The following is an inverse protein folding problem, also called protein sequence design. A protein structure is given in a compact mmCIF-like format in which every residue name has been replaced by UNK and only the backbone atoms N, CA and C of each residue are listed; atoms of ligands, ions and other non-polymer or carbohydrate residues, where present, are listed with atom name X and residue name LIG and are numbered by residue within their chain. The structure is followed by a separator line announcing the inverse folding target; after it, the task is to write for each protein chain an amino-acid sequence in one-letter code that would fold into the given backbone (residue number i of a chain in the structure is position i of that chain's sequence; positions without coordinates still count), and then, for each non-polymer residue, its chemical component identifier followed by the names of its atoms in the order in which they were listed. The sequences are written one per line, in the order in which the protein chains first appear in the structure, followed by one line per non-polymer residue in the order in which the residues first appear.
data_IF_506443424890
#
_entry.id   IF_506443424890
#
_cell.length_a   1.000
_cell.length_b   1.000
_cell.length_c   1.000
_cell.angle_alpha   90.00
_cell.angle_beta   90.00
_cell.angle_gamma   90.00
#
_symmetry.space_group_name_H-M   'P 1'
#
loop_
_entity.id
_entity.type
_entity.pdbx_description
1 polymer ?
#
# COMPACT_ATOMS: atom_id res chain seq x y z
N UNK A 1 -19.46 46.80 -5.06
CA UNK A 1 -19.81 45.17 -4.94
C UNK A 1 -20.77 44.91 -4.25
N UNK A 2 -21.75 44.61 -4.69
CA UNK A 2 -23.22 44.55 -3.32
C UNK A 2 -22.69 43.16 -1.97
N UNK A 3 -23.18 43.80 -1.08
CA UNK A 3 -22.99 42.81 -0.20
C UNK A 3 -23.92 41.31 -0.12
N UNK A 4 -23.55 40.41 -0.89
CA UNK A 4 -23.96 39.18 -0.45
C UNK A 4 -24.89 38.97 0.89
N UNK A 5 -26.08 38.64 0.77
CA UNK A 5 -27.28 38.65 2.15
C UNK A 5 -26.33 37.20 2.76
N UNK A 6 -26.31 36.92 4.23
CA UNK A 6 -25.86 35.72 5.38
C UNK A 6 -26.51 34.50 4.51
N UNK A 7 -28.03 34.52 4.19
CA UNK A 7 -28.33 33.45 3.29
C UNK A 7 -28.18 33.10 2.12
N UNK A 8 -27.56 33.49 1.23
CA UNK A 8 -26.77 33.13 -0.17
C UNK A 8 -25.22 32.90 0.59
N UNK A 9 -24.79 33.29 1.40
CA UNK A 9 -23.59 32.93 1.61
C UNK A 9 -23.36 31.40 2.34
N UNK A 10 -24.56 31.31 3.40
CA UNK A 10 -25.08 29.61 3.71
C UNK A 10 -25.28 28.51 2.28
N UNK A 11 -26.04 29.52 1.32
CA UNK A 11 -26.66 28.37 0.63
C UNK A 11 -25.45 28.13 -0.24
N UNK A 12 -24.37 28.91 -0.70
CA UNK A 12 -23.11 28.73 -1.61
C UNK A 12 -22.07 27.94 -0.32
N UNK A 13 -21.92 27.75 1.00
CA UNK A 13 -21.14 27.12 1.48
C UNK A 13 -21.58 25.65 1.51
N UNK A 14 -22.89 25.55 1.81
CA UNK A 14 -23.77 24.15 1.72
C UNK A 14 -23.75 23.62 0.27
N UNK A 15 -23.63 24.15 -1.10
CA UNK A 15 -23.14 23.71 -1.99
C UNK A 15 -21.72 23.25 -2.29
N UNK A 16 -21.18 23.60 -1.98
CA UNK A 16 -19.45 23.23 -1.55
C UNK A 16 -19.02 22.28 -1.08
N UNK A 17 -19.78 22.12 0.14
CA UNK A 17 -19.39 21.25 1.37
C UNK A 17 -19.03 19.97 0.85
N UNK A 18 -20.17 19.08 -0.07
CA UNK A 18 -19.90 17.99 -0.78
C UNK A 18 -18.33 17.77 -1.69
N UNK A 19 -18.18 18.65 -2.26
CA UNK A 19 -17.40 18.33 -3.06
C UNK A 19 -15.74 18.77 -2.52
N UNK A 20 -15.70 19.55 -1.07
CA UNK A 20 -14.53 19.57 -0.49
C UNK A 20 -14.32 18.41 0.51
N UNK A 21 -15.66 17.61 1.19
CA UNK A 21 -15.71 16.79 1.90
C UNK A 21 -14.86 15.46 0.83
N UNK A 22 -15.49 15.31 -0.29
CA UNK A 22 -15.00 14.68 -1.29
C UNK A 22 -13.40 14.26 -1.68
N UNK A 23 -13.00 15.63 -1.75
CA UNK A 23 -11.62 15.70 -2.03
C UNK A 23 -10.64 15.86 -1.04
N UNK A 24 -11.15 15.72 0.22
CA UNK A 24 -10.46 15.43 2.06
C UNK A 24 -10.47 13.43 2.25
N UNK A 25 -11.95 13.87 1.47
CA UNK A 25 -11.90 11.82 2.08
C UNK A 25 -10.80 11.32 0.91
N UNK A 26 -10.66 11.61 -0.24
CA UNK A 26 -9.86 10.56 -1.19
C UNK A 26 -8.58 11.05 -1.04
N UNK A 27 -7.69 12.26 -0.56
CA UNK A 27 -6.62 12.62 -0.15
C UNK A 27 -6.35 11.32 1.19
N UNK A 28 -7.13 10.84 2.40
CA UNK A 28 -6.83 10.33 2.92
C UNK A 28 -7.08 8.93 2.89
N UNK A 29 -7.59 8.83 1.93
CA UNK A 29 -7.84 7.36 1.99
C UNK A 29 -7.00 6.91 0.76
N UNK A 30 -6.54 7.08 0.33
CA UNK A 30 -5.05 6.59 -0.73
C UNK A 30 -3.87 6.66 -0.62
N UNK A 31 -3.30 5.73 -1.14
CA UNK A 31 -2.40 4.99 -0.79
C UNK A 31 -0.71 5.82 -0.89
N UNK A 32 -0.84 7.31 -1.05
CA UNK A 32 0.22 8.47 -1.14
C UNK A 32 -1.05 9.37 -0.62
N UNK A 33 -0.92 10.06 0.13
CA UNK A 33 -2.16 11.36 0.49
C UNK A 33 -1.36 12.43 0.38
N UNK A 34 0.03 12.88 0.27
CA UNK A 34 0.91 13.64 -0.01
C UNK A 34 0.58 14.08 -1.25
N UNK A 35 1.12 13.28 -2.21
CA UNK A 35 0.97 12.95 -3.77
C UNK A 35 -0.37 13.41 -4.09
N UNK A 36 -1.58 12.63 -3.41
CA UNK A 36 -2.57 12.82 -4.14
C UNK A 36 -3.31 14.41 -3.98
N UNK A 37 -2.35 14.74 -1.91
CA UNK A 37 -3.24 16.19 -1.95
C UNK A 37 -2.41 17.38 -3.04
N UNK A 38 -0.97 16.85 -3.38
CA UNK A 38 -0.16 18.06 -4.28
C UNK A 38 -0.72 17.91 -6.01
N UNK A 39 -1.13 16.60 -6.04
CA UNK A 39 -1.91 16.52 -7.65
C UNK A 39 -3.23 17.48 -7.58
N UNK A 40 -4.31 17.82 -6.37
CA UNK A 40 -5.33 18.04 -6.07
C UNK A 40 -5.30 19.73 -6.34
N UNK A 41 -4.08 20.19 -5.23
CA UNK A 41 -3.61 21.42 -5.72
C UNK A 41 -3.37 21.98 -6.52
N UNK A 42 -1.83 21.27 -7.37
CA UNK A 42 -1.77 21.55 -9.08
C UNK A 42 -3.22 21.43 -9.81
N UNK A 43 -4.32 20.56 -9.67
CA UNK A 43 -5.36 21.02 -10.52
C UNK A 43 -5.73 22.47 -9.78
N UNK A 44 -6.36 22.40 -9.36
CA UNK A 44 -6.81 24.03 -8.57
C UNK A 44 -6.30 25.04 -8.88
N UNK A 45 -4.79 24.97 -9.28
CA UNK A 45 -4.06 26.09 -9.58
C UNK A 45 -3.76 26.48 -10.93
N UNK A 46 -4.01 25.34 -11.84
CA UNK A 46 -4.25 25.15 -13.20
C UNK A 46 -5.43 25.68 -13.58
N UNK A 47 -6.73 25.42 -13.32
CA UNK A 47 -7.72 25.93 -13.34
C UNK A 47 -7.38 27.74 -13.05
N UNK A 48 -7.13 28.11 -12.26
CA UNK A 48 -6.79 29.49 -11.86
C UNK A 48 -5.94 30.21 -12.77
N UNK A 49 -4.80 29.38 -13.06
CA UNK A 49 -3.61 30.23 -13.51
C UNK A 49 -3.79 31.09 -14.71
N UNK A 50 -4.93 30.72 -15.78
CA UNK A 50 -5.33 31.78 -16.73
C UNK A 50 -5.47 33.00 -16.59
N UNK A 51 -5.90 33.08 -15.30
CA UNK A 51 -6.82 34.59 -15.24
C UNK A 51 -6.32 35.03 -13.73
N UNK A 52 -5.22 34.15 -12.89
CA UNK A 52 -4.53 34.77 -11.81
C UNK A 52 -2.64 35.12 -11.87
N UNK A 53 -1.75 35.63 -12.26
CA UNK A 53 -0.68 35.98 -12.06
C UNK A 53 -0.25 35.32 -10.46
N UNK A 54 -0.75 35.23 -10.03
CA UNK A 54 -0.53 34.98 -8.49
C UNK A 54 -0.87 33.27 -8.68
N UNK A 55 -1.81 32.77 -8.87
CA UNK A 55 -2.37 31.36 -9.32
C UNK A 55 -1.06 30.47 -10.35
N UNK A 56 -0.31 31.61 -11.00
CA UNK A 56 0.52 30.86 -11.87
C UNK A 56 2.01 31.16 -11.38
N UNK A 57 2.18 31.95 -10.60
CA UNK A 57 3.50 31.67 -9.73
C UNK A 57 3.37 30.85 -8.94
N UNK A 58 2.62 30.38 -7.82
CA UNK A 58 1.97 29.53 -6.86
C UNK A 58 1.74 28.11 -7.73
N UNK A 59 1.77 27.79 -9.02
CA UNK A 59 2.11 26.63 -10.04
C UNK A 59 3.03 26.47 -10.13
N UNK A 60 4.32 27.53 -10.23
CA UNK A 60 5.57 27.34 -10.49
C UNK A 60 6.55 26.70 -9.28
N UNK A 61 6.22 27.21 -8.42
CA UNK A 61 6.57 27.49 -7.30
C UNK A 61 6.11 25.88 -6.44
N UNK A 62 5.20 25.76 -6.67
CA UNK A 62 4.51 23.95 -6.69
C UNK A 62 5.34 22.88 -7.43
N UNK A 63 5.46 23.36 -8.69
CA UNK A 63 5.64 21.98 -9.49
C UNK A 63 7.56 22.01 -9.19
N UNK A 64 8.15 23.04 -8.45
CA UNK A 64 9.95 23.12 -8.35
C UNK A 64 9.80 21.91 -7.19
N UNK A 65 9.16 22.69 -5.80
CA UNK A 65 9.20 21.44 -4.61
C UNK A 65 8.46 20.31 -4.82
N UNK A 66 7.37 19.80 -5.92
CA UNK A 66 7.06 18.66 -5.98
C UNK A 66 8.63 18.07 -6.62
N UNK A 67 9.37 18.50 -7.76
CA UNK A 67 10.08 17.66 -8.08
C UNK A 67 11.57 17.65 -7.36
N UNK A 68 11.17 18.23 -6.26
CA UNK A 68 12.48 18.35 -5.16
C UNK A 68 12.13 17.18 -3.92
N UNK A 69 11.00 17.15 -3.81
CA UNK A 69 10.36 16.14 -3.18
C UNK A 69 10.43 14.85 -3.86
N UNK A 70 9.85 15.01 -5.00
CA UNK A 70 10.45 13.44 -5.62
C UNK A 70 11.29 13.05 -5.49
N UNK A 71 12.50 14.25 -6.07
CA UNK A 71 14.14 13.58 -6.02
C UNK A 71 14.45 12.80 -4.52
N UNK A 72 14.06 13.79 -3.56
CA UNK A 72 14.54 13.52 -2.63
C UNK A 72 13.77 11.86 -1.70
N UNK A 73 12.99 11.37 -2.57
CA UNK A 73 12.19 10.48 -1.81
C UNK A 73 12.73 9.52 -2.52
N UNK A 74 13.13 9.77 -4.27
CA UNK A 74 14.25 8.41 -4.57
C UNK A 74 15.16 8.34 -4.21
N UNK A 75 15.95 9.65 -3.67
CA UNK A 75 17.27 9.12 -3.03
C UNK A 75 17.13 8.26 -1.50
N UNK A 76 16.09 8.67 -1.00
CA UNK A 76 15.71 7.69 0.17
C UNK A 76 15.26 6.30 0.09
N UNK A 77 14.76 6.14 -1.08
CA UNK A 77 14.12 4.80 -1.79
C UNK A 77 15.71 4.01 -1.98
N UNK A 78 16.96 4.53 -2.78
CA UNK A 78 18.22 4.45 -3.39
C UNK A 78 18.76 3.44 -2.20
N UNK A 79 18.61 4.89 -0.91
CA UNK A 79 19.24 4.52 -0.12
C UNK A 79 19.08 3.22 1.11
N UNK A 80 17.72 3.24 0.82
CA UNK A 80 17.03 2.18 1.57
C UNK A 80 17.66 0.65 1.22
N UNK A 81 17.40 0.52 -0.18
CA UNK A 81 17.83 -0.19 -1.01
C UNK A 81 18.90 -0.68 -0.77
N UNK A 82 19.99 0.32 -1.13
CA UNK A 82 21.72 0.28 -0.57
C UNK A 82 21.91 -0.48 0.69
N UNK A 83 20.88 -0.13 1.37
CA UNK A 83 21.20 -0.89 3.06
C UNK A 83 20.81 -2.37 2.84
N UNK A 84 19.60 -2.41 2.39
CA UNK A 84 19.26 -3.76 2.61
C UNK A 84 19.67 -4.90 1.66
N UNK A 85 20.71 -4.08 0.38
CA UNK A 85 21.89 -5.11 -0.37
C UNK A 85 23.01 -5.50 0.53
N UNK A 86 23.49 -4.37 1.30
CA UNK A 86 24.54 -4.42 2.08
C UNK A 86 23.95 -5.20 3.20
N UNK A 87 23.20 -5.49 3.62
CA UNK A 87 22.72 -6.11 4.66
C UNK A 87 22.68 -7.47 4.32
N UNK A 88 22.18 -7.75 3.23
CA UNK A 88 22.04 -9.18 2.48
C UNK A 88 23.04 -9.64 2.15
N UNK A 89 24.52 -8.92 1.94
CA UNK A 89 25.28 -9.21 1.56
C UNK A 89 26.42 -9.52 2.69
N UNK A 90 26.02 -9.32 3.80
CA UNK A 90 26.82 -9.30 5.05
C UNK A 90 26.39 -10.51 5.55
N UNK A 91 25.10 -10.63 5.24
CA UNK A 91 24.82 -12.65 5.80
C UNK A 91 24.61 -13.63 5.67
N UNK A 92 25.33 -13.30 3.95
CA UNK A 92 25.25 -14.09 2.96
C UNK A 92 27.35 -14.63 3.21
N UNK A 93 27.89 -13.38 3.46
CA UNK A 93 29.38 -13.86 4.03
C UNK A 93 29.78 -14.74 5.31
N UNK A 94 28.81 -14.14 6.38
CA UNK A 94 28.30 -14.49 7.51
C UNK A 94 27.84 -16.56 7.30
N UNK A 95 27.11 -16.36 6.54
CA UNK A 95 26.40 -17.98 6.01
C UNK A 95 27.50 -18.68 5.50
N UNK A 96 28.57 -18.18 4.14
CA UNK A 96 29.59 -18.66 3.89
C UNK A 96 30.85 -19.02 5.12
N UNK A 97 30.88 -18.64 6.07
CA UNK A 97 32.15 -18.59 7.07
C UNK A 97 31.52 -19.68 8.45
N UNK A 98 30.08 -19.81 8.17
CA UNK A 98 29.65 -20.51 9.48
C UNK A 98 28.73 -21.63 8.86
N UNK A 99 28.32 -22.73 9.75
CA UNK A 99 27.88 -24.10 9.47
C UNK A 99 26.35 -23.48 8.92
N UNK A 100 26.29 -24.22 7.83
CA UNK A 100 25.28 -24.00 6.45
C UNK A 100 23.88 -24.81 7.15
N UNK A 101 24.44 -25.50 8.00
CA UNK A 101 22.99 -26.67 7.86
C UNK A 101 22.39 -26.33 8.55
N UNK A 102 22.03 -25.63 9.74
CA UNK A 102 21.02 -24.82 10.40
C UNK A 102 20.21 -24.00 9.20
N UNK A 103 20.67 -23.08 8.42
CA UNK A 103 20.74 -21.89 7.73
C UNK A 103 19.62 -22.74 6.74
N UNK A 104 20.51 -23.72 5.75
CA UNK A 104 19.45 -24.21 5.13
C UNK A 104 18.37 -25.34 5.22
N UNK A 105 18.15 -25.66 6.75
CA UNK A 105 17.40 -26.46 7.26
C UNK A 105 15.89 -25.42 7.44
N UNK A 106 16.25 -24.30 8.29
CA UNK A 106 15.16 -23.31 8.12
C UNK A 106 15.03 -23.08 6.72
N UNK A 107 15.54 -22.47 5.92
CA UNK A 107 15.40 -22.70 4.16
C UNK A 107 14.37 -23.19 3.84
N UNK A 108 14.70 -24.18 3.75
CA UNK A 108 13.58 -25.53 3.46
C UNK A 108 12.19 -25.40 3.93
N UNK A 109 12.11 -25.12 5.34
CA UNK A 109 11.38 -25.55 6.01
C UNK A 109 9.79 -24.38 5.53
N UNK A 110 10.80 -23.46 5.52
CA UNK A 110 10.26 -21.98 5.01
C UNK A 110 9.55 -22.53 3.87
N UNK A 111 10.38 -22.19 2.82
CA UNK A 111 9.67 -22.69 1.51
C UNK A 111 8.59 -23.90 1.15
N UNK A 112 8.80 -24.65 2.13
CA UNK A 112 7.88 -25.78 1.52
C UNK A 112 6.48 -25.42 2.58
N UNK A 113 6.76 -25.39 3.46
CA UNK A 113 5.75 -25.30 4.82
C UNK A 113 4.45 -24.07 4.32
N UNK A 114 5.23 -22.85 4.23
CA UNK A 114 4.49 -21.23 4.35
C UNK A 114 3.19 -21.38 2.65
N UNK A 115 3.91 -22.19 1.95
CA UNK A 115 2.90 -22.72 0.80
C UNK A 115 1.60 -22.87 1.15
N UNK A 116 1.91 -24.60 1.81
CA UNK A 116 1.09 -25.22 2.37
C UNK A 116 0.12 -24.34 3.74
N UNK A 117 0.55 -23.53 4.52
CA UNK A 117 -0.19 -22.34 4.97
C UNK A 117 -1.28 -21.63 4.57
N UNK A 118 -0.75 -21.11 3.75
CA UNK A 118 -1.23 -20.43 2.68
C UNK A 118 -2.36 -20.80 2.02
N UNK A 119 -2.10 -21.75 1.73
CA UNK A 119 -3.51 -22.65 1.00
C UNK A 119 -4.50 -23.44 1.55
N UNK A 120 -4.08 -23.94 2.89
CA UNK A 120 -4.57 -23.89 4.17
C UNK A 120 -5.37 -22.68 4.42
N UNK A 121 -4.74 -21.11 4.96
CA UNK A 121 -5.66 -20.48 5.11
C UNK A 121 -6.75 -19.73 4.39
N UNK A 122 -6.59 -20.38 2.86
CA UNK A 122 -7.59 -20.03 1.94
C UNK A 122 -8.76 -20.59 2.40
N UNK A 123 -8.60 -21.84 2.26
CA UNK A 123 -9.86 -22.77 2.45
C UNK A 123 -10.41 -22.62 4.13
N UNK A 124 -9.52 -21.80 5.01
CA UNK A 124 -10.12 -21.96 6.14
C UNK A 124 -10.85 -20.51 6.12
N UNK A 125 -10.88 -19.02 4.73
CA UNK A 125 -11.23 -18.12 4.46
C UNK A 125 -12.59 -18.38 3.99
N UNK A 126 -12.12 -19.30 3.09
CA UNK A 126 -13.59 -19.92 1.91
C UNK A 126 -14.83 -20.65 2.79
N UNK A 127 -14.23 -21.55 3.81
CA UNK A 127 -15.29 -22.00 4.75
C UNK A 127 -15.72 -21.00 5.78
N UNK A 128 -15.43 -20.15 6.15
CA UNK A 128 -15.58 -18.91 7.28
C UNK A 128 -17.00 -18.22 6.31
N UNK A 129 -16.58 -17.83 5.03
CA UNK A 129 -17.21 -17.03 4.74
C UNK A 129 -18.31 -17.50 4.11
N UNK A 130 -18.76 -19.05 3.86
CA UNK A 130 -20.19 -19.82 3.54
C UNK A 130 -20.65 -19.72 5.09
N UNK A 131 -19.97 -20.49 5.70
CA UNK A 131 -20.35 -20.64 6.83
C UNK A 131 -21.18 -19.51 7.82
N UNK A 132 -20.38 -17.73 7.75
CA UNK A 132 -21.47 -16.74 7.69
C UNK A 132 -22.51 -16.46 7.11
N UNK A 133 -22.17 -16.48 5.95
CA UNK A 133 -23.73 -16.15 4.99
C UNK A 133 -24.59 -17.30 5.43
N UNK A 134 -24.45 -18.78 5.98
CA UNK A 134 -25.05 -19.79 6.09
C UNK A 134 -26.06 -19.70 7.24
N UNK A 135 -25.18 -19.15 8.65
CA UNK A 135 -25.70 -18.41 9.75
C UNK A 135 -26.42 -17.26 9.68
N UNK A 136 -25.56 -16.68 9.00
CA UNK A 136 -27.02 -15.28 8.84
C UNK A 136 -28.33 -15.77 8.23
N UNK A 137 -28.51 -16.75 7.56
CA UNK A 137 -29.63 -17.00 6.64
C UNK A 137 -30.33 -17.61 7.45
N UNK A 138 -29.83 -18.41 8.56
CA UNK A 138 -31.09 -18.84 9.59
C UNK A 138 -31.66 -18.26 10.25
N UNK A 139 -31.36 -16.64 10.63
CA UNK A 139 -31.52 -15.70 11.41
C UNK A 139 -32.68 -14.51 10.64
N UNK A 140 -32.10 -14.40 9.18
CA UNK A 140 -32.48 -13.31 8.60
C UNK A 140 -33.45 -14.40 7.61
N UNK A 141 -34.27 -14.38 7.02
CA UNK A 141 -35.48 -14.40 5.75
C UNK A 141 -35.13 -13.49 4.52
N UNK A 142 -34.85 -12.66 4.66
CA UNK A 142 -34.39 -11.72 3.62
C UNK A 142 -32.89 -12.28 2.77
N UNK A 143 -32.72 -13.03 1.60
CA UNK A 143 -31.82 -13.69 1.37
C UNK A 143 -30.56 -12.97 0.92
N UNK A 144 -31.12 -11.50 0.34
CA UNK A 144 -29.77 -10.35 0.17
C UNK A 144 -29.30 -9.89 1.63
N UNK A 145 -29.87 -9.47 1.84
CA UNK A 145 -29.73 -8.72 3.49
C UNK A 145 -29.12 -10.40 4.64
N UNK A 146 -29.05 -11.28 4.16
CA UNK A 146 -28.19 -12.15 5.02
C UNK A 146 -26.91 -12.36 3.98
N UNK A 147 -27.06 -12.63 3.02
CA UNK A 147 -26.09 -12.78 1.95
C UNK A 147 -24.52 -11.49 2.56
N UNK A 148 -25.47 -10.15 2.40
CA UNK A 148 -24.68 -8.82 2.53
C UNK A 148 -24.04 -9.02 3.63
N UNK A 149 -24.97 -9.42 4.92
CA UNK A 149 -24.45 -9.63 6.12
C UNK A 149 -23.02 -10.56 6.76
N UNK A 150 -23.09 -12.14 5.97
CA UNK A 150 -22.75 -12.80 6.17
C UNK A 150 -21.25 -12.99 5.31
N UNK A 151 -20.92 -12.18 4.49
CA UNK A 151 -20.11 -12.03 3.24
C UNK A 151 -18.95 -10.56 3.98
N UNK A 152 -19.70 -9.54 3.99
CA UNK A 152 -19.13 -8.93 5.34
C UNK A 152 -18.01 -9.29 6.68
N UNK A 153 -18.84 -10.41 7.29
CA UNK A 153 -18.37 -10.54 8.46
C UNK A 153 -17.32 -11.92 7.71
N UNK A 154 -17.03 -12.31 6.45
CA UNK A 154 -16.13 -13.31 5.84
C UNK A 154 -15.28 -12.27 5.60
N UNK A 155 -15.10 -10.69 5.34
CA UNK A 155 -14.22 -9.93 4.40
C UNK A 155 -13.17 -9.37 5.98
N UNK A 156 -13.98 -9.43 6.79
CA UNK A 156 -13.65 -9.09 8.03
C UNK A 156 -12.04 -9.99 8.43
N UNK A 157 -12.54 -10.76 8.87
CA UNK A 157 -11.79 -12.41 8.61
C UNK A 157 -10.81 -12.52 7.82
N UNK A 158 -10.96 -12.25 6.57
CA UNK A 158 -10.11 -12.23 5.14
C UNK A 158 -9.78 -11.27 5.42
N UNK A 159 -9.54 -9.93 5.65
CA UNK A 159 -8.47 -9.12 5.97
C UNK A 159 -7.46 -9.36 6.76
N UNK A 160 -7.91 -10.26 8.07
CA UNK A 160 -6.53 -10.63 9.43
C UNK A 160 -5.64 -11.86 8.46
N UNK A 161 -7.15 -13.10 7.34
CA UNK A 161 -5.60 -13.81 7.09
C UNK A 161 -5.09 -13.27 5.65
N UNK A 162 -5.62 -11.97 5.39
CA UNK A 162 -4.66 -11.85 3.69
C UNK A 162 -3.60 -10.52 4.64
N UNK A 163 -3.69 -10.69 5.78
CA UNK A 163 -2.34 -9.65 6.41
C UNK A 163 -1.21 -10.92 7.00
N UNK A 164 -1.96 -12.22 7.80
CA UNK A 164 -1.10 -13.68 7.50
C UNK A 164 -0.04 -14.27 6.29
N UNK A 165 -0.72 -14.69 5.43
CA UNK A 165 -0.41 -14.55 4.08
C UNK A 165 0.24 -13.58 3.50
N UNK A 166 -0.05 -12.18 3.76
CA UNK A 166 1.35 -11.25 3.33
C UNK A 166 2.53 -11.47 3.82
N UNK A 167 2.36 -12.04 5.27
CA UNK A 167 4.31 -12.11 6.10
C UNK A 167 4.18 -13.30 5.51
N UNK A 168 3.61 -14.40 5.45
CA UNK A 168 4.23 -15.29 4.90
C UNK A 168 5.00 -15.69 3.54
N UNK A 169 4.15 -15.03 2.30
CA UNK A 169 5.03 -14.64 1.08
C UNK A 169 5.84 -13.79 1.42
N UNK A 170 6.15 -12.46 2.36
CA UNK A 170 7.37 -11.86 2.23
C UNK A 170 8.45 -12.64 3.23
N UNK A 171 8.20 -13.60 4.20
CA UNK A 171 9.32 -14.28 4.80
C UNK A 171 9.67 -15.41 3.41
N UNK A 172 8.87 -15.55 2.84
CA UNK A 172 9.33 -16.79 1.29
C UNK A 172 10.40 -16.15 0.17
N UNK A 173 9.72 -14.57 0.60
CA UNK A 173 10.38 -13.81 -0.61
C UNK A 173 11.80 -13.08 -0.43
N UNK A 174 12.14 -13.05 1.23
CA UNK A 174 13.69 -12.98 2.02
C UNK A 174 14.78 -13.93 1.61
N UNK A 175 13.70 -15.90 1.92
CA UNK A 175 14.89 -16.64 1.55
C UNK A 175 15.10 -16.76 0.19
N UNK A 176 14.37 -16.43 -0.80
CA UNK A 176 14.47 -16.91 -1.91
C UNK A 176 15.72 -15.59 -2.62
N UNK A 177 15.40 -14.19 -2.12
CA UNK A 177 16.37 -13.42 -2.03
C UNK A 177 17.35 -13.54 -1.59
N UNK A 178 17.21 -14.13 -0.48
CA UNK A 178 18.86 -14.95 0.02
C UNK A 178 19.43 -15.34 -0.66
N UNK A 179 19.16 -16.87 -1.31
CA UNK A 179 19.84 -17.91 -1.77
C UNK A 179 20.06 -17.41 -3.39
N UNK A 180 19.17 -17.01 -4.32
CA UNK A 180 18.87 -16.77 -5.70
C UNK A 180 19.14 -15.27 -5.32
N UNK A 181 19.08 -14.15 -4.97
CA UNK A 181 19.89 -12.82 -5.13
C UNK A 181 21.44 -12.83 -5.40
N UNK A 182 22.32 -13.80 -5.74
CA UNK A 182 23.20 -13.82 -5.57
C UNK A 182 24.31 -14.22 -7.07
N UNK A 183 23.40 -14.58 -7.96
CA UNK A 183 23.54 -14.71 -9.03
C UNK A 183 23.82 -13.44 -10.45
N UNK A 184 23.40 -11.95 -9.59
CA UNK A 184 24.25 -10.62 -10.25
C UNK A 184 24.99 -10.77 -10.03
N UNK A 185 25.24 -10.69 -8.57
CA UNK A 185 27.15 -10.70 -7.55
C UNK A 185 28.37 -11.39 -8.51
N UNK A 186 28.42 -12.90 -8.70
CA UNK A 186 29.30 -13.14 -9.30
C UNK A 186 29.72 -13.21 -10.73
N UNK A 187 28.91 -12.15 -11.23
CA UNK A 187 29.39 -11.56 -12.88
C UNK A 187 30.49 -10.40 -12.58
N UNK A 188 30.67 -9.68 -11.36
CA UNK A 188 31.19 -8.74 -11.28
C UNK A 188 32.58 -9.12 -10.83
N UNK A 189 32.45 -10.45 -10.71
CA UNK A 189 34.07 -10.90 -10.29
C UNK A 189 35.23 -11.52 -11.17
N UNK A 190 33.88 -11.64 -12.30
CA UNK A 190 34.94 -11.61 -13.69
C UNK A 190 35.51 -10.48 -14.41
N UNK A 191 35.54 -9.08 -13.83
CA UNK A 191 36.07 -8.49 -14.62
C UNK A 191 37.14 -7.22 -13.84
N UNK A 192 38.41 -8.46 -13.20
CA UNK A 192 39.46 -8.20 -12.43
C UNK A 192 40.58 -8.78 -13.42
#
# INVERSE_FOLDING_TARGET
MAKKSFKQFCGEVVQKVPAIATGIFEVVTSPNPAATAIGRVSELLKSKAEKDEKARMALQELEQHRMEWEKEMYELDIEAYKAEVSDRSSARQKYLDADKASADAIGRQIIGRNLTYIFILLLVQVLVTISSVFLASGFIEDKETAVTIGSSLGSVVGAAIGTVIGSLLQERNQVVGFHFGSSMGSRQKDYK
#
